data_IF_728108390259
#
_entry.id   IF_728108390259
#
_cell.length_a   1.000
_cell.length_b   1.000
_cell.length_c   1.000
_cell.angle_alpha   90.00
_cell.angle_beta   90.00
_cell.angle_gamma   90.00
#
_symmetry.space_group_name_H-M   'P 1'
#
loop_
_entity.id
_entity.type
_entity.pdbx_description
1 polymer ?
#
# COMPACT_ATOMS: atom_id res chain seq x y z
N UNK A 1 -9.81 -3.31 15.54
CA UNK A 1 -8.98 -3.80 14.35
C UNK A 1 -9.28 -2.11 13.84
N UNK A 2 -8.51 -1.70 13.31
CA UNK A 2 -8.22 -0.38 12.86
C UNK A 2 -8.80 -0.52 11.44
N UNK A 3 -9.27 1.02 11.06
CA UNK A 3 -10.07 0.57 9.12
C UNK A 3 -9.31 1.66 8.52
N UNK A 4 -9.31 1.44 7.17
CA UNK A 4 -8.91 2.73 7.09
C UNK A 4 -9.96 3.70 6.24
N UNK A 5 -9.92 5.00 6.29
CA UNK A 5 -11.41 5.24 6.29
C UNK A 5 -11.34 6.44 5.10
N UNK A 6 -10.06 6.95 4.85
CA UNK A 6 -9.80 8.11 4.04
C UNK A 6 -8.65 7.56 3.39
N UNK A 7 -8.44 8.00 1.96
CA UNK A 7 -7.02 8.32 1.28
C UNK A 7 -7.10 9.38 0.42
N UNK A 8 -6.32 10.02 0.19
CA UNK A 8 -5.83 11.29 -0.86
C UNK A 8 -4.72 10.98 -1.28
N UNK A 9 -4.89 11.10 -2.80
CA UNK A 9 -3.81 10.74 -3.60
C UNK A 9 -3.75 12.10 -4.52
N UNK A 10 -2.58 12.29 -4.89
CA UNK A 10 -2.05 13.71 -5.79
C UNK A 10 -1.34 12.93 -6.58
N UNK A 11 -1.53 13.48 -7.48
CA UNK A 11 -0.04 12.89 -8.83
C UNK A 11 0.03 12.08 -9.55
N UNK A 12 -0.74 10.92 -9.06
CA UNK A 12 -0.18 9.33 -9.34
C UNK A 12 -1.06 9.24 -10.52
N UNK A 13 -0.20 8.73 -11.81
CA UNK A 13 -0.92 8.02 -12.61
C UNK A 13 -2.07 9.09 -13.36
N UNK A 14 -3.80 8.63 -13.73
CA UNK A 14 -4.41 9.16 -14.08
C UNK A 14 -5.04 9.85 -12.61
N UNK A 15 -4.34 9.92 -11.90
CA UNK A 15 -5.17 10.40 -10.47
C UNK A 15 -4.48 11.90 -10.12
N UNK A 16 -4.91 13.13 -10.60
CA UNK A 16 -4.44 13.96 -10.70
C UNK A 16 -4.30 14.63 -8.72
N UNK A 17 -5.80 15.20 -8.14
CA UNK A 17 -6.18 15.15 -6.95
C UNK A 17 -7.44 14.81 -6.73
N UNK A 18 -7.45 13.55 -5.94
CA UNK A 18 -8.69 13.11 -5.54
C UNK A 18 -8.92 12.46 -3.14
N UNK A 19 -9.79 12.78 -3.55
CA UNK A 19 -9.67 12.23 -1.86
C UNK A 19 -10.85 11.13 -2.11
N UNK A 20 -10.69 9.95 -1.28
CA UNK A 20 -11.68 8.71 -1.28
C UNK A 20 -12.36 8.43 -0.09
N UNK A 21 -13.18 8.41 0.43
CA UNK A 21 -14.19 7.53 1.73
C UNK A 21 -13.86 6.19 1.64
N UNK A 22 -13.54 5.57 2.36
CA UNK A 22 -13.65 4.14 2.41
C UNK A 22 -14.65 3.17 3.54
N UNK A 23 -15.34 2.52 3.14
CA UNK A 23 -16.04 1.80 4.34
C UNK A 23 -15.06 0.18 4.22
N UNK A 24 -15.98 -0.88 5.06
CA UNK A 24 -15.21 -2.05 5.46
C UNK A 24 -14.78 -2.78 4.02
N UNK A 25 -15.83 -2.85 3.29
CA UNK A 25 -15.97 -2.81 1.61
C UNK A 25 -16.15 -1.84 0.49
N UNK A 26 -15.22 -2.21 -0.34
CA UNK A 26 -15.38 -1.13 -0.93
C UNK A 26 -15.29 -1.32 -2.45
N UNK A 27 -16.52 -1.19 -3.52
CA UNK A 27 -16.73 -1.51 -4.86
C UNK A 27 -16.29 -0.13 -5.80
N UNK A 28 -15.49 -0.18 -6.56
CA UNK A 28 -15.11 0.51 -7.10
C UNK A 28 -15.57 0.24 -8.25
N UNK A 29 -17.17 0.98 -9.09
CA UNK A 29 -17.54 0.90 -10.62
C UNK A 29 -16.86 1.77 -11.57
N UNK A 30 -16.90 1.61 -13.18
CA UNK A 30 -16.62 2.55 -14.00
C UNK A 30 -15.92 1.77 -15.03
N UNK A 31 -16.31 3.02 -16.41
CA UNK A 31 -15.76 2.58 -17.80
C UNK A 31 -13.85 2.19 -17.65
N UNK A 32 -13.67 0.79 -18.50
CA UNK A 32 -12.20 0.50 -18.23
C UNK A 32 -11.39 2.03 -18.96
N UNK A 33 -10.23 2.01 -18.54
CA UNK A 33 -9.41 3.06 -18.47
C UNK A 33 -9.27 4.33 -17.61
N UNK A 34 -10.68 4.63 -16.80
CA UNK A 34 -10.80 5.60 -15.81
C UNK A 34 -10.03 5.62 -14.83
N UNK A 35 -9.01 4.62 -14.55
CA UNK A 35 -7.81 4.63 -13.46
C UNK A 35 -8.32 3.80 -12.01
N UNK A 36 -9.59 2.79 -12.14
CA UNK A 36 -10.28 2.30 -11.09
C UNK A 36 -8.28 1.49 -10.40
N UNK A 37 -7.72 0.89 -11.39
CA UNK A 37 -6.67 0.43 -10.78
C UNK A 37 -5.54 1.23 -10.63
N UNK A 38 -5.46 2.28 -10.49
CA UNK A 38 -4.47 3.24 -9.90
C UNK A 38 -4.90 3.57 -9.15
N UNK A 39 -6.15 3.74 -8.87
CA UNK A 39 -6.57 3.48 -7.25
C UNK A 39 -5.93 2.82 -6.08
N UNK A 40 -6.38 1.29 -6.45
CA UNK A 40 -5.41 0.03 -5.96
C UNK A 40 -4.20 0.55 -5.60
N UNK A 41 -3.30 0.91 -6.99
CA UNK A 41 -1.85 0.84 -6.64
C UNK A 41 -1.24 1.88 -6.24
N UNK A 42 -1.88 2.94 -5.89
CA UNK A 42 -1.29 4.12 -4.98
C UNK A 42 -1.59 3.33 -4.36
N UNK A 43 -2.15 2.58 -3.12
CA UNK A 43 -1.98 1.92 -2.51
C UNK A 43 -1.42 1.00 -2.02
N UNK A 44 -0.85 0.65 -3.13
CA UNK A 44 -0.03 -0.51 -3.27
C UNK A 44 1.48 0.56 -2.87
N UNK A 45 1.87 1.52 -3.44
CA UNK A 45 3.13 2.30 -3.43
C UNK A 45 3.17 3.06 -1.89
N UNK A 46 1.99 3.41 -1.22
CA UNK A 46 2.13 3.87 0.14
C UNK A 46 2.17 2.69 1.05
N UNK A 47 1.57 1.31 0.39
CA UNK A 47 2.28 -0.04 1.15
C UNK A 47 3.59 -0.16 1.52
N UNK A 48 4.59 -0.03 0.39
CA UNK A 48 5.88 0.06 -0.07
C UNK A 48 6.70 0.70 0.80
N UNK A 49 6.10 2.01 0.69
CA UNK A 49 6.36 3.33 1.25
C UNK A 49 6.26 3.12 3.06
N UNK A 50 5.38 2.47 3.52
CA UNK A 50 5.29 2.13 4.63
C UNK A 50 6.21 1.36 5.03
N UNK A 51 6.38 0.29 4.63
CA UNK A 51 8.04 -0.89 4.53
C UNK A 51 9.17 0.02 4.55
N UNK A 52 9.25 0.72 4.25
CA UNK A 52 10.54 2.00 4.09
C UNK A 52 11.45 1.87 3.07
N UNK A 53 10.74 1.18 1.95
CA UNK A 53 11.22 1.68 0.59
C UNK A 53 10.62 1.43 -0.25
N UNK A 54 10.61 2.49 -1.79
CA UNK A 54 9.38 1.81 -2.68
C UNK A 54 10.92 1.84 -3.52
N UNK A 55 10.67 1.15 -4.48
CA UNK A 55 11.59 0.22 -5.80
C UNK A 55 10.71 -0.41 -6.36
N UNK A 56 10.93 -1.21 -7.33
CA UNK A 56 10.54 -2.24 -8.73
C UNK A 56 10.30 -3.19 -7.64
N UNK A 57 11.08 -3.43 -6.84
CA UNK A 57 10.72 -5.10 -6.39
C UNK A 57 9.56 -5.10 -5.32
N UNK A 58 9.60 -3.95 -4.46
CA UNK A 58 8.66 -3.64 -3.35
C UNK A 58 7.68 -3.29 -3.65
N UNK A 59 7.23 -3.09 -4.86
CA UNK A 59 5.73 -2.50 -5.61
C UNK A 59 5.33 -3.92 -6.36
N UNK A 60 6.15 -4.20 -7.16
CA UNK A 60 5.77 -5.75 -7.64
C UNK A 60 5.56 -6.93 -6.77
N UNK A 61 5.96 -6.86 -5.24
CA UNK A 61 5.67 -7.84 -4.61
C UNK A 61 4.57 -7.54 -3.61
N UNK A 62 3.72 -6.40 -4.24
CA UNK A 62 2.57 -5.95 -3.94
C UNK A 62 1.30 -6.48 -4.81
N UNK A 63 1.71 -6.25 -6.03
CA UNK A 63 1.27 -6.89 -7.33
C UNK A 63 0.73 -4.90 -7.92
N UNK A 64 1.43 -3.95 -7.67
CA UNK A 64 1.53 -2.88 -7.84
C UNK A 64 2.37 -2.86 -9.54
N UNK A 65 1.81 -3.03 -10.64
CA UNK A 65 2.03 -3.20 -12.23
C UNK A 65 3.52 -2.31 -12.66
N UNK A 66 4.58 -3.44 -12.35
CA UNK A 66 5.67 -2.47 -13.58
C UNK A 66 5.39 -1.98 -14.76
N UNK A 67 6.12 -0.64 -14.59
CA UNK A 67 5.91 0.95 -16.10
C UNK A 67 7.36 1.66 -15.69
N UNK A 68 6.95 2.32 -16.79
CA UNK A 68 8.51 3.51 -17.05
C UNK A 68 8.09 4.28 -15.69
N UNK A 69 8.71 4.93 -15.04
CA UNK A 69 9.04 5.74 -14.25
C UNK A 69 8.15 7.07 -14.49
N UNK A 70 8.21 7.70 -16.02
CA UNK A 70 6.95 8.65 -16.45
C UNK A 70 5.80 8.17 -16.26
N UNK A 71 5.30 6.76 -16.48
CA UNK A 71 3.80 6.49 -15.98
C UNK A 71 3.59 6.43 -15.13
N UNK A 72 4.08 6.42 -13.88
CA UNK A 72 3.41 6.72 -12.16
C UNK A 72 3.35 8.49 -12.17
N UNK A 73 3.39 8.96 -12.74
CA UNK A 73 3.31 10.68 -12.54
C UNK A 73 1.52 11.14 -13.43
N UNK A 74 1.28 11.92 -13.19
CA UNK A 74 0.05 12.48 -13.64
C UNK A 74 0.37 13.34 -14.74
N UNK A 75 -0.29 13.36 -15.62
CA UNK A 75 0.30 13.88 -17.37
C UNK A 75 -0.68 14.23 -18.13
N UNK A 76 -1.55 15.21 -17.61
CA UNK A 76 -2.54 15.80 -18.26
C UNK A 76 -1.98 17.15 -18.71
N UNK A 77 -2.73 17.12 -20.27
CA UNK A 77 -2.06 17.91 -21.38
C UNK A 77 -2.50 19.71 -21.05
N UNK A 78 -2.96 19.77 -20.17
CA UNK A 78 -3.84 21.35 -19.51
C UNK A 78 -2.69 22.02 -17.93
N UNK A 79 -1.95 20.63 -17.62
CA UNK A 79 -1.53 20.79 -15.97
C UNK A 79 0.06 20.53 -16.60
N UNK A 80 0.80 21.32 -15.19
CA UNK A 80 2.24 21.22 -15.09
C UNK A 80 2.08 19.71 -14.19
N UNK A 81 2.81 18.71 -14.76
CA UNK A 81 2.68 17.25 -14.04
C UNK A 81 3.99 17.87 -12.61
N UNK A 82 3.04 17.47 -11.45
CA UNK A 82 3.27 17.36 -10.65
C UNK A 82 5.02 16.99 -10.42
N UNK A 83 6.04 17.75 -9.09
CA UNK A 83 7.05 16.72 -9.47
C UNK A 83 7.21 15.89 -8.49
N UNK A 84 6.32 15.57 -7.42
CA UNK A 84 6.09 14.32 -6.88
C UNK A 84 4.74 13.96 -6.71
N UNK A 85 4.95 12.86 -6.06
CA UNK A 85 3.80 11.98 -5.99
C UNK A 85 2.92 12.23 -4.38
N UNK A 86 1.85 12.70 -4.19
CA UNK A 86 1.35 12.73 -2.51
C UNK A 86 0.37 11.54 -2.56
N UNK A 87 0.75 10.76 -1.40
CA UNK A 87 -0.32 9.97 -1.21
C UNK A 87 -0.64 9.80 0.56
N UNK A 88 -1.70 9.77 0.87
CA UNK A 88 -1.95 9.58 2.25
C UNK A 88 -3.64 8.94 2.99
N UNK A 89 -2.98 8.14 3.71
CA UNK A 89 -4.41 7.24 4.43
C UNK A 89 -4.30 7.84 6.23
N UNK A 90 -5.69 7.74 5.71
CA UNK A 90 -6.40 8.30 7.24
C UNK A 90 -6.99 7.29 8.04
N UNK A 91 -6.93 6.58 9.51
CA UNK A 91 -7.73 5.34 9.77
C UNK A 91 -8.66 5.92 10.84
N UNK A 92 -9.69 4.93 11.07
CA UNK A 92 -10.89 5.07 11.46
C UNK A 92 -10.46 5.77 13.29
N UNK A 93 -9.56 5.45 13.70
CA UNK A 93 -8.73 6.12 14.84
C UNK A 93 -8.36 7.31 14.32
N UNK A 94 -8.23 8.43 13.45
CA UNK A 94 -7.73 9.70 13.37
C UNK A 94 -6.10 9.34 13.32
N UNK A 95 -5.66 8.18 13.02
CA UNK A 95 -3.78 8.31 13.06
C UNK A 95 -3.77 8.67 11.52
N UNK A 96 -2.90 8.62 11.06
CA UNK A 96 -2.22 9.32 9.60
C UNK A 96 -0.88 9.30 9.49
N UNK A 97 -1.33 8.55 8.06
CA UNK A 97 0.08 8.31 7.46
C UNK A 97 0.07 9.07 5.99
N UNK A 98 1.64 9.68 5.79
CA UNK A 98 1.39 10.46 4.39
C UNK A 98 2.42 10.69 4.12
N UNK A 99 2.73 10.54 2.40
CA UNK A 99 4.42 10.74 1.91
C UNK A 99 4.31 11.60 0.98
N UNK A 100 5.11 11.92 0.50
CA UNK A 100 5.42 13.04 -1.28
C UNK A 100 6.78 12.47 -1.01
N UNK A 101 6.41 11.75 -2.55
CA UNK A 101 8.06 10.82 -3.21
C UNK A 101 8.16 11.65 -4.31
N UNK A 102 8.85 11.40 -4.71
CA UNK A 102 10.05 11.71 -5.67
C UNK A 102 10.74 10.51 -6.43
N UNK A 103 10.37 10.20 -8.20
CA UNK A 103 10.84 10.01 -8.98
C UNK A 103 10.93 11.00 -10.29
N UNK A 104 12.56 10.96 -10.77
CA UNK A 104 12.56 11.90 -11.61
C UNK A 104 12.30 11.63 -12.90
N UNK A 105 11.49 12.17 -13.89
CA UNK A 105 11.51 11.86 -15.06
C UNK A 105 12.43 11.24 -15.89
N UNK A 106 13.61 12.12 -16.13
CA UNK A 106 14.97 11.81 -16.94
C UNK A 106 15.59 11.41 -16.62
N UNK A 107 16.08 11.19 -15.77
CA UNK A 107 16.79 10.08 -14.83
C UNK A 107 16.13 9.51 -13.56
N UNK A 108 15.52 8.33 -13.92
CA UNK A 108 15.04 7.93 -12.73
C UNK A 108 15.94 6.97 -11.98
N UNK A 109 15.65 6.71 -10.83
CA UNK A 109 16.44 5.87 -9.97
C UNK A 109 15.68 4.84 -9.75
N UNK A 110 16.37 3.67 -9.12
CA UNK A 110 15.63 2.08 -8.87
C UNK A 110 14.65 2.72 -7.81
N UNK A 111 14.75 3.26 -6.80
CA UNK A 111 14.20 3.74 -5.82
C UNK A 111 14.14 4.96 -5.31
N UNK A 112 12.29 5.07 -4.76
CA UNK A 112 11.91 6.89 -4.93
C UNK A 112 12.25 7.29 -4.16
N UNK A 113 12.69 8.68 -3.94
CA UNK A 113 12.86 9.89 -2.96
C UNK A 113 11.89 10.03 -1.99
N UNK A 114 12.04 9.78 -0.83
CA UNK A 114 11.19 10.27 0.21
C UNK A 114 11.34 12.33 0.70
N UNK A 115 10.29 13.02 -0.27
CA UNK A 115 10.57 14.34 0.34
C UNK A 115 10.17 14.79 1.37
N UNK A 116 8.91 14.14 1.74
CA UNK A 116 8.38 14.31 3.28
C UNK A 116 7.64 13.23 3.34
N UNK A 117 7.67 12.63 4.85
CA UNK A 117 7.05 11.75 5.67
C UNK A 117 6.33 12.17 6.69
N UNK A 118 5.27 11.66 6.74
CA UNK A 118 4.48 12.24 8.07
C UNK A 118 4.04 10.81 8.66
N UNK A 119 3.63 10.55 10.13
CA UNK A 119 3.17 9.10 10.67
C UNK A 119 2.80 10.13 12.16
N UNK A 120 1.39 9.84 12.20
CA UNK A 120 0.51 10.70 13.08
C UNK A 120 -0.39 9.94 14.02
N UNK A 121 -0.41 9.29 15.30
CA UNK A 121 -1.22 8.65 15.85
C UNK A 121 -3.03 8.97 15.99
N UNK A 122 -3.30 10.49 15.46
CA UNK A 122 -4.48 10.83 15.84
C UNK A 122 -4.36 11.93 16.91
N UNK A 123 -3.40 12.38 17.83
CA UNK A 123 -2.87 13.10 19.12
C UNK A 123 -1.41 13.53 18.73
N UNK A 124 -0.81 12.84 18.07
CA UNK A 124 1.22 13.31 18.60
C UNK A 124 1.38 13.06 16.64
N UNK A 125 2.63 13.99 16.66
CA UNK A 125 3.35 13.22 15.04
C UNK A 125 4.68 12.90 15.92
N UNK A 126 4.51 11.40 15.34
CA UNK A 126 5.41 10.40 15.76
C UNK A 126 7.02 10.73 14.59
N UNK A 127 6.38 11.18 13.05
CA UNK A 127 7.17 11.57 12.03
C UNK A 127 6.65 12.68 11.75
N UNK A 128 8.26 13.52 11.49
CA UNK A 128 7.37 14.87 10.85
C UNK A 128 8.45 15.04 10.18
N UNK A 129 9.00 14.07 8.91
CA UNK A 129 10.08 14.54 8.04
C UNK A 129 10.28 15.34 7.16
N UNK A 130 10.08 16.86 6.98
CA UNK A 130 9.99 17.95 6.21
C UNK A 130 11.59 18.55 5.71
N UNK A 131 11.39 18.92 4.32
CA UNK A 131 12.55 19.56 3.22
C UNK A 131 12.99 20.14 4.34
N UNK A 132 12.75 21.42 5.52
CA UNK A 132 13.72 22.29 6.17
C UNK A 132 14.33 21.25 7.11
N UNK A 133 13.35 20.38 7.61
CA UNK A 133 14.35 19.40 8.81
C UNK A 133 14.76 18.43 8.81
N UNK A 134 15.11 18.02 7.51
CA UNK A 134 15.38 16.93 6.72
C UNK A 134 16.29 16.03 7.78
N UNK A 135 16.05 15.24 8.72
CA UNK A 135 16.41 14.30 9.74
C UNK A 135 17.44 13.16 8.66
N UNK A 136 16.78 12.38 7.48
CA UNK A 136 17.22 11.34 7.29
C UNK A 136 18.46 11.70 6.07
N UNK A 137 19.27 10.89 6.60
CA UNK A 137 20.80 10.57 6.07
C UNK A 137 20.74 9.93 4.05
N UNK A 138 19.63 8.84 4.42
CA UNK A 138 19.07 8.27 3.00
C UNK A 138 17.62 8.60 2.77
N UNK A 139 17.83 9.74 1.59
CA UNK A 139 16.34 10.12 1.04
C UNK A 139 15.36 8.89 0.79
N UNK A 140 15.94 7.33 0.15
CA UNK A 140 15.17 6.82 0.02
C UNK A 140 15.22 5.45 1.19
N UNK A 141 15.42 5.64 2.71
CA UNK A 141 14.56 5.15 3.08
C UNK A 141 13.88 5.60 3.94
N UNK A 142 12.36 5.56 4.15
CA UNK A 142 11.42 5.82 5.26
C UNK A 142 11.61 5.62 6.93
N UNK A 143 11.59 6.81 7.42
CA UNK A 143 11.97 6.93 9.12
C UNK A 143 10.60 6.33 9.48
N UNK A 144 9.50 6.24 8.88
CA UNK A 144 8.29 5.91 9.70
C UNK A 144 8.01 4.37 9.70
N UNK A 145 9.04 3.41 9.32
CA UNK A 145 8.93 2.17 9.08
C UNK A 145 10.42 1.55 10.52
N UNK A 146 10.90 2.61 10.47
CA UNK A 146 12.04 2.82 11.77
C UNK A 146 11.00 2.55 12.82
N UNK A 147 10.86 3.42 13.07
CA UNK A 147 9.97 4.64 14.09
C UNK A 147 9.07 3.22 14.35
N UNK A 148 8.64 2.40 14.23
CA UNK A 148 7.38 1.66 14.31
C UNK A 148 8.03 0.62 15.47
N UNK A 149 9.10 0.01 15.61
CA UNK A 149 9.47 -0.80 16.45
C UNK A 149 9.43 0.31 17.94
N UNK A 150 9.48 1.31 18.08
CA UNK A 150 9.61 2.29 19.58
C UNK A 150 7.59 2.36 19.61
N UNK A 151 6.76 1.59 18.81
CA UNK A 151 5.48 1.84 19.22
C UNK A 151 4.65 0.90 20.02
N UNK A 152 3.81 0.78 20.65
CA UNK A 152 3.06 0.11 21.42
C UNK A 152 2.06 -0.97 20.47
N UNK A 153 2.28 -1.77 20.59
CA UNK A 153 1.26 -2.49 19.05
C UNK A 153 -0.19 -2.14 19.54
N UNK A 154 -0.66 -1.45 20.80
CA UNK A 154 -2.20 -1.12 20.14
C UNK A 154 -2.46 0.66 19.83
N UNK A 155 -0.87 1.00 19.63
CA UNK A 155 -1.21 2.84 19.17
C UNK A 155 -1.64 2.76 17.81
N UNK A 156 -2.92 3.35 17.34
CA UNK A 156 -3.38 3.70 15.98
C UNK A 156 -2.43 3.94 14.58
N UNK A 157 -1.51 4.57 14.90
CA UNK A 157 -0.07 4.76 13.95
C UNK A 157 0.44 3.28 13.57
N UNK A 158 0.62 2.11 14.62
CA UNK A 158 1.36 1.23 14.42
C UNK A 158 0.28 0.06 14.56
N UNK A 159 -1.42 0.46 14.72
CA UNK A 159 -2.27 -0.56 13.47
C UNK A 159 -2.26 0.22 12.17
N UNK A 160 -2.40 0.76 11.79
CA UNK A 160 -2.68 1.84 10.39
C UNK A 160 -0.97 1.28 9.63
N UNK A 161 -0.23 1.42 9.75
CA UNK A 161 1.12 1.18 9.37
C UNK A 161 1.35 -0.75 8.99
N UNK A 162 1.12 -1.41 10.19
CA UNK A 162 1.01 -2.82 10.03
C UNK A 162 -0.30 -3.06 8.23
N UNK A 163 -1.38 -2.91 8.80
CA UNK A 163 -1.78 -2.85 7.05
C UNK A 163 -1.61 -1.80 5.94
N UNK A 164 -0.79 -1.06 6.05
CA UNK A 164 -0.63 -0.69 4.87
C UNK A 164 0.49 -1.49 4.41
N UNK A 165 1.88 -2.29 5.63
CA UNK A 165 2.33 -3.14 5.83
C UNK A 165 1.97 -4.36 4.62
N UNK A 166 0.76 -5.02 4.79
CA UNK A 166 0.42 -6.08 4.10
C UNK A 166 -0.38 -5.84 3.00
N UNK A 167 -0.67 -4.61 3.35
CA UNK A 167 -2.12 -4.35 1.51
C UNK A 167 -0.82 -5.09 0.35
N UNK A 168 -1.83 -5.72 -0.60
CA UNK A 168 -1.65 -5.96 -1.58
C UNK A 168 -2.57 -6.36 -2.54
N UNK A 169 -2.59 -6.23 -3.45
CA UNK A 169 -3.03 -6.57 -5.11
C UNK A 169 -3.42 -7.75 -5.42
N UNK A 170 -4.49 -8.75 -4.82
CA UNK A 170 -4.72 -9.81 -5.69
C UNK A 170 -5.15 -9.70 -7.35
N UNK A 171 -4.84 -10.41 -8.19
CA UNK A 171 -5.49 -11.00 -9.56
C UNK A 171 -5.30 -12.24 -9.83
N UNK A 172 -6.12 -12.72 -9.43
CA UNK A 172 -6.18 -14.35 -9.64
C UNK A 172 -6.37 -14.70 -11.18
N UNK A 173 -5.28 -15.47 -11.64
CA UNK A 173 -5.58 -16.07 -12.83
C UNK A 173 -5.62 -17.51 -13.64
N UNK A 174 -6.72 -17.53 -14.50
CA UNK A 174 -6.85 -19.15 -14.60
C UNK A 174 -5.74 -19.94 -14.72
N UNK A 175 -4.70 -19.89 -15.93
CA UNK A 175 -3.30 -20.64 -15.69
C UNK A 175 -3.06 -20.48 -14.73
N UNK A 176 -2.42 -19.99 -13.36
CA UNK A 176 -2.07 -20.13 -12.25
C UNK A 176 -3.36 -20.51 -11.02
N UNK A 177 -4.41 -20.73 -11.12
CA UNK A 177 -5.53 -21.26 -10.60
C UNK A 177 -5.54 -22.97 -10.83
N UNK A 178 -5.15 -23.07 -11.91
CA UNK A 178 -5.68 -24.59 -12.38
C UNK A 178 -3.83 -25.17 -12.20
N UNK A 179 -3.13 -24.73 -11.70
CA UNK A 179 -1.59 -25.03 -11.70
C UNK A 179 -0.41 -25.30 -12.91
N UNK A 180 -1.42 -24.16 -14.18
CA UNK A 180 -0.95 -24.87 -15.34
C UNK A 180 0.61 -23.92 -15.05
N UNK A 181 0.46 -22.69 -14.68
CA UNK A 181 1.70 -21.68 -14.51
C UNK A 181 2.14 -21.50 -13.19
N UNK A 182 3.26 -21.68 -12.20
CA UNK A 182 3.70 -20.97 -11.03
C UNK A 182 3.18 -19.47 -10.56
N UNK A 183 2.96 -19.67 -9.63
CA UNK A 183 2.50 -18.12 -9.42
C UNK A 183 3.71 -17.50 -8.71
N UNK A 184 4.43 -16.64 -9.90
CA UNK A 184 5.65 -15.63 -9.62
C UNK A 184 5.84 -14.92 -8.53
N UNK A 185 4.74 -14.47 -7.72
CA UNK A 185 4.76 -13.68 -6.40
C UNK A 185 4.11 -14.31 -5.66
N UNK A 186 4.33 -15.79 -4.93
CA UNK A 186 3.47 -16.74 -4.34
C UNK A 186 3.70 -15.92 -2.57
N UNK A 187 2.43 -15.75 -1.96
CA UNK A 187 2.52 -14.78 -0.70
C UNK A 187 1.32 -15.94 -0.05
N UNK A 188 1.50 -15.92 1.23
CA UNK A 188 0.45 -16.02 2.23
C UNK A 188 -0.55 -15.41 2.25
N UNK A 189 -2.16 -15.42 2.12
CA UNK A 189 -2.16 -17.02 2.50
C UNK A 189 -2.59 -17.75 0.60
N UNK A 190 -2.91 -16.90 -0.06
CA UNK A 190 -3.44 -17.36 -1.50
C UNK A 190 -2.99 -16.82 -3.02
N UNK A 191 -1.50 -16.43 -2.62
CA UNK A 191 -0.71 -16.09 -3.56
C UNK A 191 -1.23 -14.74 -4.31
N UNK A 192 -0.72 -13.79 -5.36
CA UNK A 192 -1.56 -12.77 -5.60
C UNK A 192 -1.99 -12.65 -6.92
N UNK A 193 -1.46 -14.18 -7.43
CA UNK A 193 -2.15 -15.10 -8.81
C UNK A 193 -3.29 -16.16 -8.26
N UNK A 194 -3.34 -16.08 -6.93
CA UNK A 194 -4.29 -17.67 -6.53
C UNK A 194 -3.48 -18.42 -6.60
N UNK A 195 -1.81 -18.49 -6.32
CA UNK A 195 -1.55 -19.78 -6.66
C UNK A 195 -1.50 -21.32 -5.61
N UNK A 196 -1.74 -20.43 -4.01
CA UNK A 196 -2.23 -21.01 -3.38
C UNK A 196 -3.72 -20.91 -2.83
N UNK A 197 -4.62 -20.58 -3.46
CA UNK A 197 -5.94 -20.69 -3.06
C UNK A 197 -6.42 -21.96 -2.41
N UNK A 198 -5.65 -22.89 -2.93
CA UNK A 198 -6.28 -24.67 -2.44
C UNK A 198 -5.38 -25.06 -0.94
N UNK A 199 -4.45 -24.22 -0.75
CA UNK A 199 -4.10 -24.29 0.76
C UNK A 199 -4.70 -23.38 1.80
N UNK A 200 -4.59 -22.03 0.92
CA UNK A 200 -5.79 -21.30 1.82
C UNK A 200 -6.85 -21.51 2.25
N UNK A 201 -7.91 -22.13 1.11
CA UNK A 201 -8.99 -23.04 1.64
C UNK A 201 -8.94 -24.68 2.59
N UNK A 202 -7.83 -25.16 2.66
CA UNK A 202 -7.67 -25.91 3.46
C UNK A 202 -7.40 -25.27 4.77
N UNK A 203 -6.40 -24.41 5.07
CA UNK A 203 -6.34 -23.50 6.41
C UNK A 203 -7.41 -22.99 6.98
N UNK A 204 -8.85 -22.40 6.35
CA UNK A 204 -9.59 -22.20 6.85
C UNK A 204 -10.44 -23.39 7.18
N UNK A 205 -10.58 -24.32 6.38
CA UNK A 205 -11.32 -25.72 7.12
C UNK A 205 -10.80 -26.37 8.43
N UNK A 206 -9.12 -25.78 8.32
CA UNK A 206 -8.95 -27.08 9.55
C UNK A 206 -9.05 -25.59 10.71
N UNK A 207 -9.22 -24.58 10.67
CA UNK A 207 -9.49 -23.72 11.47
C UNK A 207 -10.78 -23.62 12.17
N UNK A 208 -12.08 -24.11 10.57
CA UNK A 208 -13.68 -24.75 11.38
C UNK A 208 -13.77 -25.34 12.01
N UNK A 209 -12.73 -26.50 11.98
CA UNK A 209 -12.74 -28.30 12.62
C UNK A 209 -12.08 -28.24 14.22
N UNK A 210 -10.59 -26.97 14.09
CA UNK A 210 -11.11 -26.63 15.47
C UNK A 210 -11.66 -26.39 16.53
N UNK A 211 -12.15 -25.53 16.09
CA UNK A 211 -13.32 -24.27 16.74
C UNK A 211 -14.58 -25.20 17.09
N UNK A 212 -15.21 -26.37 15.97
CA UNK A 212 -15.90 -26.87 16.20
C UNK A 212 -15.36 -27.47 17.54
N UNK A 213 -14.39 -28.34 17.40
CA UNK A 213 -13.82 -29.41 18.57
C UNK A 213 -14.05 -28.97 19.91
N UNK A 214 -13.81 -27.33 19.59
CA UNK A 214 -13.09 -26.87 21.27
C UNK A 214 -14.75 -26.56 21.93
N UNK A 215 -16.13 -26.19 21.07
CA UNK A 215 -17.24 -26.48 21.01
C UNK A 215 -17.95 -27.66 21.98
N UNK A 216 -17.17 -28.46 21.53
CA UNK A 216 -18.10 -30.18 21.65
C UNK A 216 -17.37 -30.53 23.28
N UNK A 217 -16.57 -29.60 23.67
CA UNK A 217 -16.10 -30.59 25.03
C UNK A 217 -16.33 -29.50 26.41
N UNK A 218 -17.44 -28.96 26.42
CA UNK A 218 -18.38 -28.24 27.02
C UNK A 218 -19.49 -28.57 27.34
#
# INVERSE_FOLDING_TARGET
>A
MTIIRQVEIRGFKSLYDITVELGRVNCFIGANGVGKSNLLEALGVLGAAANGVVDDESLLRRGVRAGLPRLYKSSFTSDRTPPHITIAATSADNAVYRVSLLNPIESPNPAWSYKTEVLNDGTTDIVSDGVRSKKNLNSQAGLAALQLVDLERDNPAARLMQRLQDYAIYCPNTPTLRGIVPDQQSRSPVGLSGGQLAEGVAALKSIQEVDAGSEAIK
#
